data_IF_771372287369
#
_entry.id   IF_771372287369
#
_cell.length_a   1.000
_cell.length_b   1.000
_cell.length_c   1.000
_cell.angle_alpha   90.00
_cell.angle_beta   90.00
_cell.angle_gamma   90.00
#
_symmetry.space_group_name_H-M   'P 1'
#
loop_
_entity.id
_entity.type
_entity.pdbx_description
1 polymer ?
#
# COMPACT_ATOMS: atom_id res chain seq x y z
N UNK A 1 1.14 -51.64 90.75
CA UNK A 1 1.24 -52.13 89.36
C UNK A 1 -0.02 -50.96 88.77
N UNK A 2 0.74 -49.81 88.16
CA UNK A 2 0.17 -48.16 87.53
C UNK A 2 0.17 -48.56 86.34
N UNK A 3 -1.12 -48.37 85.28
CA UNK A 3 -0.74 -48.89 83.99
C UNK A 3 -0.79 -46.65 83.64
N UNK A 4 0.00 -47.26 82.25
CA UNK A 4 1.18 -46.03 81.74
C UNK A 4 -0.31 -45.48 81.01
N UNK A 5 -0.63 -44.46 80.62
CA UNK A 5 -1.24 -43.58 79.75
C UNK A 5 -0.52 -42.87 78.85
N UNK A 6 -0.64 -43.18 77.26
CA UNK A 6 -0.14 -42.95 76.14
C UNK A 6 -0.98 -42.09 75.84
N UNK A 7 -0.10 -40.76 75.55
CA UNK A 7 -0.75 -39.56 74.81
C UNK A 7 -0.57 -39.06 73.49
N UNK A 8 -1.46 -39.33 72.36
CA UNK A 8 -1.54 -39.07 70.97
C UNK A 8 -1.46 -37.61 70.72
N UNK A 9 -0.53 -37.11 70.34
CA UNK A 9 -0.56 -36.09 69.45
C UNK A 9 -1.05 -36.18 68.14
N UNK A 10 -2.30 -35.38 67.76
CA UNK A 10 -2.36 -35.44 66.13
C UNK A 10 -1.82 -34.26 65.90
N UNK A 11 -0.89 -34.11 65.09
CA UNK A 11 -0.36 -33.49 64.49
C UNK A 11 -1.22 -33.13 62.74
N UNK A 12 -1.78 -31.79 62.96
CA UNK A 12 -2.81 -31.47 61.68
C UNK A 12 -1.47 -30.90 60.91
N UNK A 13 -1.11 -31.34 59.55
CA UNK A 13 -0.27 -31.14 58.92
C UNK A 13 -0.60 -30.45 57.88
N UNK A 14 -0.95 -28.80 57.75
CA UNK A 14 -1.77 -27.82 57.01
C UNK A 14 -0.56 -27.95 55.31
N UNK A 15 -1.29 -28.48 54.64
CA UNK A 15 -0.31 -28.49 53.03
C UNK A 15 -0.56 -26.93 52.52
N UNK A 16 0.24 -26.26 52.33
CA UNK A 16 0.29 -24.95 51.82
C UNK A 16 0.49 -24.82 50.03
N UNK A 17 -0.97 -25.42 49.63
CA UNK A 17 -0.67 -25.17 47.84
C UNK A 17 -0.84 -23.77 47.64
N UNK A 18 1.04 -23.34 47.24
CA UNK A 18 1.23 -22.12 46.75
C UNK A 18 0.56 -22.00 45.03
N UNK A 19 -0.99 -21.83 44.61
CA UNK A 19 -1.27 -21.36 42.98
C UNK A 19 -0.07 -20.54 42.59
N UNK A 20 0.93 -21.11 42.04
CA UNK A 20 1.58 -20.40 40.75
C UNK A 20 0.39 -20.02 39.43
N UNK A 21 -0.18 -18.86 39.83
CA UNK A 21 -0.68 -18.21 38.38
C UNK A 21 0.50 -17.47 37.74
N UNK A 22 0.58 -18.51 36.52
CA UNK A 22 1.55 -18.42 35.27
C UNK A 22 0.44 -16.95 34.56
N UNK A 23 1.40 -16.31 34.26
CA UNK A 23 0.64 -14.85 33.92
C UNK A 23 1.06 -15.17 32.25
N UNK A 24 -0.01 -15.80 31.36
CA UNK A 24 0.91 -15.36 30.03
C UNK A 24 0.10 -14.20 29.53
N UNK A 25 1.22 -13.44 29.50
CA UNK A 25 1.43 -11.92 29.10
C UNK A 25 1.44 -12.50 27.43
N UNK A 26 0.18 -11.73 26.71
CA UNK A 26 0.11 -12.32 24.84
C UNK A 26 1.49 -11.68 24.28
N UNK A 27 2.36 -12.53 23.81
CA UNK A 27 3.08 -12.55 23.02
C UNK A 27 2.90 -10.76 21.75
N UNK A 28 3.21 -9.91 21.93
CA UNK A 28 2.76 -8.44 20.82
C UNK A 28 3.58 -9.50 19.56
N UNK A 29 2.89 -10.30 18.85
CA UNK A 29 3.77 -10.66 17.68
C UNK A 29 3.94 -9.06 16.65
N UNK A 30 4.88 -8.91 16.73
CA UNK A 30 5.26 -7.50 15.95
C UNK A 30 5.78 -8.14 14.33
N UNK A 31 4.39 -8.23 13.97
CA UNK A 31 5.32 -9.36 12.10
C UNK A 31 5.23 -8.01 11.77
N UNK A 32 6.32 -7.97 11.06
CA UNK A 32 6.88 -7.19 9.74
C UNK A 32 6.50 -6.70 8.72
N UNK A 33 5.39 -5.88 8.57
CA UNK A 33 4.63 -5.78 7.83
C UNK A 33 5.23 -6.29 6.45
N UNK A 34 4.07 -6.58 5.35
CA UNK A 34 4.54 -7.03 3.91
C UNK A 34 4.87 -5.52 2.63
N UNK A 35 5.38 -5.97 1.98
CA UNK A 35 5.15 -4.36 1.14
C UNK A 35 3.77 -4.00 0.58
N UNK A 36 2.88 -5.39 0.40
CA UNK A 36 1.60 -4.78 -0.21
C UNK A 36 1.15 -4.16 1.00
N UNK A 37 1.32 -4.87 2.60
CA UNK A 37 0.31 -3.75 3.55
C UNK A 37 0.74 -1.87 4.08
N UNK A 38 2.23 -1.71 3.33
CA UNK A 38 2.64 -0.65 3.21
C UNK A 38 1.78 0.80 2.52
N UNK A 39 1.61 0.16 0.95
CA UNK A 39 0.64 0.73 0.34
C UNK A 39 -0.47 0.25 0.00
N UNK A 40 -1.60 1.08 0.18
CA UNK A 40 -2.99 1.31 -0.30
C UNK A 40 -3.14 1.94 -1.91
N UNK A 41 -3.72 1.42 -2.73
CA UNK A 41 -3.61 1.85 -3.93
C UNK A 41 -5.10 1.79 -4.38
N UNK A 42 -5.59 2.77 -4.92
CA UNK A 42 -6.73 3.31 -5.51
C UNK A 42 -6.92 3.61 -7.38
N UNK A 43 -7.60 3.73 -8.04
CA UNK A 43 -7.99 3.42 -9.35
C UNK A 43 -9.07 4.88 -9.94
N UNK A 44 -8.33 5.10 -10.52
CA UNK A 44 -9.76 6.74 -10.32
C UNK A 44 -9.82 7.25 -12.30
N UNK A 45 -10.61 7.21 -12.80
CA UNK A 45 -10.78 8.09 -13.87
C UNK A 45 -11.12 9.39 -14.29
N UNK A 46 -10.42 10.11 -14.88
CA UNK A 46 -10.97 12.04 -14.86
C UNK A 46 -12.24 12.05 -15.59
N UNK A 47 -12.83 11.01 -16.47
CA UNK A 47 -13.79 10.84 -17.30
C UNK A 47 -14.69 9.37 -16.36
N UNK A 48 -16.43 10.01 -16.36
CA UNK A 48 -17.11 8.96 -16.27
C UNK A 48 -18.27 8.77 -16.72
N UNK A 49 -18.91 8.85 -17.63
CA UNK A 49 -18.25 7.75 -18.69
C UNK A 49 -16.98 8.42 -19.11
N UNK A 50 -15.93 8.07 -20.22
CA UNK A 50 -15.04 7.94 -20.84
C UNK A 50 -15.91 8.32 -22.62
N UNK A 51 -15.51 9.67 -23.23
CA UNK A 51 -15.76 9.29 -24.88
C UNK A 51 -14.84 8.70 -25.63
N UNK A 52 -15.74 7.83 -26.34
CA UNK A 52 -15.08 6.89 -27.25
C UNK A 52 -15.00 8.42 -28.41
N UNK A 53 -12.91 7.67 -28.96
CA UNK A 53 -12.47 8.88 -29.42
C UNK A 53 -11.99 9.73 -28.90
N UNK A 54 -11.96 9.98 -27.21
CA UNK A 54 -11.39 10.88 -26.80
C UNK A 54 -10.21 10.64 -26.18
N UNK A 55 -9.83 11.54 -25.39
CA UNK A 55 -8.47 11.37 -24.00
C UNK A 55 -9.19 11.12 -22.68
N UNK A 56 -8.65 11.12 -21.87
CA UNK A 56 -8.45 10.72 -20.52
C UNK A 56 -7.39 10.63 -19.39
N UNK A 57 -7.54 10.88 -18.84
CA UNK A 57 -6.38 10.10 -17.74
C UNK A 57 -7.03 8.81 -16.58
N UNK A 58 -6.41 8.43 -16.48
CA UNK A 58 -6.38 7.18 -15.05
C UNK A 58 -5.21 7.80 -14.15
N UNK A 59 -5.97 8.21 -12.77
CA UNK A 59 -5.04 8.62 -11.97
C UNK A 59 -4.76 7.15 -11.06
N UNK A 60 -3.95 6.98 -10.49
CA UNK A 60 -3.59 6.08 -9.33
C UNK A 60 -3.15 6.51 -7.88
N UNK A 61 -4.01 6.27 -6.89
CA UNK A 61 -3.86 6.92 -5.83
C UNK A 61 -2.98 6.23 -4.85
N UNK A 62 -1.63 6.72 -4.15
CA UNK A 62 -1.08 5.39 -3.17
C UNK A 62 -1.29 6.33 -1.78
N UNK A 63 -1.71 5.45 -0.63
CA UNK A 63 -1.62 5.89 0.38
C UNK A 63 -0.65 5.24 1.25
N UNK A 64 0.72 5.60 1.27
CA UNK A 64 1.26 5.14 2.07
C UNK A 64 1.75 5.56 3.50
N UNK A 65 1.98 4.23 3.92
CA UNK A 65 1.34 4.32 5.59
C UNK A 65 2.65 4.92 6.47
N UNK A 66 1.99 6.06 7.41
CA UNK A 66 3.13 6.39 8.37
C UNK A 66 4.15 5.40 8.88
N UNK A 67 5.38 6.34 8.92
CA UNK A 67 6.52 5.29 9.14
C UNK A 67 7.32 4.95 8.26
N UNK A 68 6.58 5.04 7.03
CA UNK A 68 7.25 3.99 5.54
C UNK A 68 7.33 5.47 4.44
N UNK A 69 8.11 5.14 3.28
CA UNK A 69 8.28 5.55 2.23
C UNK A 69 7.85 4.79 1.36
N UNK A 70 8.64 5.31 0.24
CA UNK A 70 8.73 4.36 -1.49
C UNK A 70 9.82 5.00 -1.93
N UNK A 71 10.16 4.87 -2.67
CA UNK A 71 11.73 5.14 -3.39
C UNK A 71 10.62 6.00 -4.15
N UNK A 72 11.36 7.24 -4.88
CA UNK A 72 10.52 8.45 -5.98
C UNK A 72 11.01 7.43 -7.50
N UNK A 73 10.07 7.68 -8.19
CA UNK A 73 10.07 7.81 -9.95
C UNK A 73 12.10 7.81 -9.97
N UNK A 74 12.53 9.33 -9.91
CA UNK A 74 13.83 9.38 -10.09
C UNK A 74 14.58 8.94 -8.82
N UNK A 75 14.98 8.05 -8.83
CA UNK A 75 15.90 7.64 -7.62
C UNK A 75 17.44 7.88 -7.47
N UNK A 76 17.20 8.23 -6.52
CA UNK A 76 19.29 8.82 -5.95
C UNK A 76 19.74 8.05 -5.95
N UNK A 77 19.90 6.35 -6.30
CA UNK A 77 21.07 5.75 -6.24
C UNK A 77 20.50 4.09 -7.07
N UNK A 78 21.29 4.14 -8.03
CA UNK A 78 20.80 3.24 -8.97
C UNK A 78 20.70 1.35 -8.19
N UNK A 79 21.01 1.18 -7.05
CA UNK A 79 20.54 -0.18 -6.14
C UNK A 79 18.74 -0.06 -6.24
N UNK A 80 18.60 1.48 -5.81
CA UNK A 80 17.08 1.93 -5.46
C UNK A 80 16.03 1.20 -6.47
N UNK A 81 15.35 0.14 -6.03
CA UNK A 81 14.16 0.34 -6.66
C UNK A 81 13.07 1.65 -7.04
N UNK A 82 12.82 2.14 -7.81
CA UNK A 82 12.08 3.04 -8.23
C UNK A 82 10.42 2.37 -8.26
N UNK A 83 9.55 3.66 -8.03
CA UNK A 83 8.06 3.50 -7.82
C UNK A 83 8.02 3.76 -9.45
N UNK A 84 7.36 2.47 -9.88
CA UNK A 84 6.98 2.83 -11.75
C UNK A 84 5.41 1.70 -11.57
N UNK A 85 4.84 2.24 -12.66
CA UNK A 85 3.44 1.86 -12.81
C UNK A 85 3.91 1.79 -14.45
N UNK A 86 3.26 0.76 -14.46
CA UNK A 86 2.92 0.24 -15.92
C UNK A 86 1.93 -0.37 -16.71
N UNK A 87 0.90 -0.28 -17.80
CA UNK A 87 -0.39 0.03 -17.99
C UNK A 87 -0.31 -1.59 -19.41
N UNK A 88 -1.00 -2.10 -19.35
CA UNK A 88 -1.48 -2.91 -20.34
C UNK A 88 -2.68 -2.58 -21.44
N UNK A 89 -2.13 -1.39 -22.40
CA UNK A 89 -3.94 -1.48 -23.05
C UNK A 89 -4.65 -2.69 -23.58
N UNK A 90 -5.46 -2.53 -23.90
CA UNK A 90 -6.33 -3.60 -24.71
C UNK A 90 -6.82 -3.13 -25.97
N UNK A 91 -7.09 -3.54 -26.71
CA UNK A 91 -7.43 -2.85 -28.43
C UNK A 91 -8.38 -1.88 -28.36
N UNK A 92 -8.20 -0.94 -28.93
CA UNK A 92 -8.82 0.24 -28.48
C UNK A 92 -8.56 1.44 -27.88
N UNK A 93 -7.47 0.93 -27.36
CA UNK A 93 -6.74 2.21 -26.52
C UNK A 93 -5.04 2.48 -26.40
N UNK A 94 -4.46 3.35 -26.08
CA UNK A 94 -3.44 3.40 -26.04
C UNK A 94 -3.14 4.40 -24.82
N UNK A 95 -1.79 4.80 -24.41
CA UNK A 95 -1.24 5.56 -23.28
C UNK A 95 -0.23 6.21 -23.72
N UNK A 96 0.21 6.96 -23.37
CA UNK A 96 0.91 8.07 -23.02
C UNK A 96 2.15 7.78 -21.86
N UNK A 97 2.98 8.78 -21.93
CA UNK A 97 4.11 8.27 -20.57
C UNK A 97 3.11 9.01 -19.16
N UNK A 98 3.59 7.63 -18.20
CA UNK A 98 3.25 7.71 -16.74
C UNK A 98 3.60 9.29 -16.33
N UNK A 99 2.83 10.14 -15.70
CA UNK A 99 3.36 11.18 -14.81
C UNK A 99 3.31 11.18 -13.62
N UNK A 100 4.72 11.52 -12.74
CA UNK A 100 4.57 11.48 -12.01
C UNK A 100 5.45 12.48 -10.78
N UNK A 101 4.68 12.57 -9.86
CA UNK A 101 5.25 13.95 -9.05
C UNK A 101 6.50 14.17 -8.74
N UNK A 102 6.81 15.01 -8.12
CA UNK A 102 8.33 14.99 -7.67
C UNK A 102 8.10 14.24 -6.46
N UNK A 103 9.45 13.96 -6.17
CA UNK A 103 10.00 13.49 -4.99
C UNK A 103 10.34 14.21 -3.54
N UNK A 104 10.28 13.92 -2.44
CA UNK A 104 10.92 14.47 -1.32
C UNK A 104 12.23 14.23 -1.14
N UNK A 105 13.26 14.83 -0.99
CA UNK A 105 14.55 14.56 -0.30
C UNK A 105 14.83 14.60 0.98
N UNK A 106 14.67 13.22 1.57
CA UNK A 106 14.93 12.77 2.99
C UNK A 106 16.03 11.61 3.45
N UNK A 107 16.69 12.60 4.81
CA UNK A 107 17.84 12.16 5.08
C UNK A 107 17.12 10.62 6.38
N UNK A 108 17.77 9.64 5.65
CA UNK A 108 17.64 8.38 6.92
C UNK A 108 19.28 7.96 7.42
N UNK A 109 18.98 7.42 8.48
CA UNK A 109 20.34 7.01 9.22
C UNK A 109 21.18 5.92 8.20
N UNK A 110 20.42 5.04 7.25
CA UNK A 110 20.94 4.08 6.93
C UNK A 110 21.82 4.25 5.33
N UNK A 111 21.25 5.75 5.09
CA UNK A 111 21.92 6.28 3.91
C UNK A 111 22.53 7.64 4.15
N UNK A 112 23.98 7.32 3.51
CA UNK A 112 24.58 8.45 3.42
C UNK A 112 24.70 10.02 2.67
N UNK A 113 23.51 9.62 1.85
CA UNK A 113 22.96 10.77 0.89
C UNK A 113 21.33 10.79 1.16
N UNK A 114 21.03 11.90 0.85
CA UNK A 114 19.38 11.96 0.73
C UNK A 114 18.65 11.33 0.11
N UNK A 115 17.78 10.52 0.38
CA UNK A 115 16.98 10.01 -0.80
C UNK A 115 15.50 10.29 -1.30
N UNK A 116 15.58 10.34 -2.99
CA UNK A 116 13.94 10.91 -3.07
C UNK A 116 13.20 10.07 -2.95
N UNK A 117 12.49 10.47 -2.25
CA UNK A 117 11.12 9.50 -2.02
C UNK A 117 9.34 10.08 -1.83
N UNK A 118 8.69 9.51 -1.87
CA UNK A 118 7.20 9.60 -2.03
C UNK A 118 7.12 9.04 -0.56
N UNK A 119 6.18 10.13 0.23
CA UNK A 119 5.52 9.71 1.66
C UNK A 119 3.91 10.16 1.54
N UNK A 120 2.85 9.76 2.60
CA UNK A 120 1.83 9.93 2.43
C UNK A 120 1.05 9.55 1.45
N UNK A 121 0.05 10.99 0.88
CA UNK A 121 -0.62 10.45 -0.58
C UNK A 121 -0.12 10.85 -1.59
N UNK A 122 0.38 10.27 -2.74
CA UNK A 122 0.66 10.44 -3.95
C UNK A 122 -0.38 10.09 -5.13
N UNK A 123 -0.11 10.63 -5.91
CA UNK A 123 -0.87 10.44 -7.13
C UNK A 123 -0.21 10.03 -8.68
N UNK A 124 -0.23 9.26 -9.20
CA UNK A 124 0.74 8.66 -10.48
C UNK A 124 -0.63 9.26 -11.26
N UNK A 125 -0.25 9.54 -13.01
CA UNK A 125 -1.63 10.21 -13.52
C UNK A 125 -0.45 9.44 -15.05
N UNK A 126 -1.81 8.60 -15.62
CA UNK A 126 -1.21 8.48 -16.95
C UNK A 126 -2.59 8.70 -17.74
N UNK A 127 -1.97 9.07 -18.88
CA UNK A 127 -2.81 10.08 -20.17
C UNK A 127 -3.41 8.54 -21.02
N UNK A 128 -4.52 8.27 -21.26
CA UNK A 128 -4.78 7.59 -21.91
C UNK A 128 -5.73 7.92 -23.17
N UNK A 129 -6.30 7.88 -24.50
CA UNK A 129 -6.77 8.03 -25.80
C UNK A 129 -7.64 6.29 -25.76
N UNK A 130 -9.04 6.80 -25.94
CA UNK A 130 -10.18 5.58 -26.62
C UNK A 130 -10.19 6.36 -27.65
N UNK A 131 -9.08 5.06 -28.79
CA UNK A 131 -9.98 5.05 -30.25
C UNK A 131 -11.06 5.04 -30.78
N UNK A 132 -12.05 5.69 -31.60
CA UNK A 132 -12.80 5.68 -32.39
C UNK A 132 -12.95 4.34 -32.59
N UNK A 133 -12.17 3.06 -32.54
CA UNK A 133 -12.48 1.45 -32.70
C UNK A 133 -13.00 1.04 -31.21
N UNK A 134 -12.34 1.93 -29.85
CA UNK A 134 -12.67 1.55 -28.34
C UNK A 134 -14.08 1.14 -28.39
N UNK A 135 -14.28 -0.47 -27.70
CA UNK A 135 -15.51 -1.06 -27.76
C UNK A 135 -16.26 -0.06 -26.63
N UNK A 136 -17.61 0.37 -26.82
CA UNK A 136 -18.46 0.84 -25.38
C UNK A 136 -18.71 -0.15 -24.31
N UNK A 137 -19.18 0.32 -23.45
CA UNK A 137 -19.44 -0.37 -21.93
C UNK A 137 -18.17 -0.20 -20.77
N UNK A 138 -17.69 -1.15 -20.47
CA UNK A 138 -17.20 -1.38 -19.44
C UNK A 138 -16.13 -2.29 -20.42
N UNK A 139 -15.02 -1.39 -19.35
CA UNK A 139 -13.15 -1.87 -20.06
C UNK A 139 -12.45 -1.68 -18.99
N UNK A 140 -11.53 -2.90 -19.43
CA UNK A 140 -10.45 -3.11 -18.08
C UNK A 140 -9.05 -2.52 -18.96
N UNK A 141 -8.27 -1.96 -17.76
CA UNK A 141 -6.93 -1.31 -18.48
C UNK A 141 -5.91 -1.92 -17.36
N UNK A 142 -5.78 -3.22 -17.22
CA UNK A 142 -4.70 -3.93 -16.50
C UNK A 142 -3.41 -2.97 -16.08
N UNK A 143 -2.97 -2.48 -14.59
CA UNK A 143 -1.69 -2.15 -14.37
C UNK A 143 -1.27 -2.93 -13.57
N UNK A 144 0.25 -2.54 -13.41
CA UNK A 144 1.23 -2.73 -12.16
C UNK A 144 1.80 -2.02 -11.85
N UNK A 145 1.86 -2.02 -10.64
CA UNK A 145 2.64 -1.07 -9.61
C UNK A 145 3.74 -1.52 -8.81
N UNK A 146 4.59 -1.19 -9.48
CA UNK A 146 6.06 -1.81 -8.21
C UNK A 146 6.86 -0.69 -7.82
N UNK A 147 6.95 -0.89 -6.53
CA UNK A 147 8.05 -0.22 -5.19
C UNK A 147 8.93 -0.89 -4.50
N UNK A 148 9.45 -0.33 -3.87
CA UNK A 148 10.02 -0.74 -2.85
C UNK A 148 9.91 -0.03 -1.50
N UNK A 149 8.93 -0.28 -0.45
CA UNK A 149 8.88 0.24 1.12
C UNK A 149 10.04 -0.02 1.74
N UNK A 150 10.42 1.29 2.23
CA UNK A 150 11.18 1.47 3.49
C UNK A 150 10.56 1.90 4.48
N UNK A 151 11.32 1.58 6.21
CA UNK A 151 10.88 2.48 7.37
C UNK A 151 12.03 3.46 7.77
N UNK A 152 12.13 3.99 8.41
CA UNK A 152 13.86 4.59 9.31
C UNK A 152 14.98 3.55 9.25
N UNK A 153 14.26 2.20 9.20
CA UNK A 153 15.46 1.23 9.90
C UNK A 153 15.57 0.66 8.84
N UNK A 154 14.67 -0.27 7.67
CA UNK A 154 14.81 -1.31 6.79
C UNK A 154 14.06 -0.89 5.65
N UNK A 155 14.33 -1.62 4.61
CA UNK A 155 13.93 -1.77 3.49
C UNK A 155 12.92 -3.26 3.03
N UNK A 156 12.08 -3.32 3.18
CA UNK A 156 11.29 -4.43 2.65
C UNK A 156 11.53 -4.90 0.96
N UNK A 157 11.31 -6.52 1.06
CA UNK A 157 11.35 -6.55 -0.12
C UNK A 157 10.67 -6.13 -1.06
N UNK A 158 11.36 -5.48 -2.46
CA UNK A 158 10.60 -5.09 -3.69
C UNK A 158 8.69 -5.85 -3.61
N UNK A 159 7.67 -5.27 -4.02
CA UNK A 159 6.68 -5.35 -4.19
C UNK A 159 6.09 -4.65 -5.63
N UNK A 160 5.18 -5.89 -6.42
CA UNK A 160 4.37 -5.66 -7.33
C UNK A 160 3.16 -5.87 -6.79
N UNK A 161 2.19 -4.81 -7.22
CA UNK A 161 0.56 -5.32 -7.05
C UNK A 161 -0.20 -4.77 -8.79
N UNK A 162 -0.78 -6.08 -8.88
CA UNK A 162 -1.75 -5.95 -9.91
C UNK A 162 -3.28 -4.73 -9.56
N UNK A 163 -3.24 -3.77 -10.51
CA UNK A 163 -4.57 -3.21 -10.17
C UNK A 163 -5.39 -2.75 -11.56
N UNK A 164 -6.32 -2.66 -11.44
CA UNK A 164 -7.18 -2.62 -12.67
C UNK A 164 -8.23 -1.51 -12.90
N UNK A 165 -7.96 -0.57 -13.83
CA UNK A 165 -8.92 0.53 -14.40
C UNK A 165 -9.57 0.12 -14.95
N UNK A 166 -11.34 -0.35 -14.33
CA UNK A 166 -12.59 -0.18 -14.70
C UNK A 166 -12.89 1.02 -15.46
N UNK A 167 -13.05 1.47 -16.52
CA UNK A 167 -13.48 2.53 -17.42
C UNK A 167 -14.55 2.17 -18.17
N UNK A 168 -16.06 2.91 -17.81
CA UNK A 168 -17.10 2.95 -18.80
C UNK A 168 -16.87 3.72 -20.47
N UNK A 169 -16.99 3.07 -21.58
CA UNK A 169 -17.06 3.21 -22.47
C UNK A 169 -18.31 4.09 -23.19
N UNK A 170 -18.68 5.29 -23.36
CA UNK A 170 -19.91 5.97 -24.06
C UNK A 170 -19.42 6.51 -25.53
N UNK A 171 -20.30 7.29 -26.13
CA UNK A 171 -20.50 7.94 -27.10
C UNK A 171 -19.46 9.39 -26.66
N UNK A 172 -18.77 9.88 -27.62
CA UNK A 172 -18.14 11.08 -27.19
C UNK A 172 -19.18 12.40 -26.38
N UNK A 173 -20.03 12.83 -26.63
CA UNK A 173 -21.31 13.27 -26.17
C UNK A 173 -21.76 13.29 -25.26
N UNK A 174 -21.50 11.74 -24.67
CA UNK A 174 -22.41 11.39 -23.08
C UNK A 174 -20.98 11.23 -22.10
N UNK A 175 -19.70 11.80 -22.54
CA UNK A 175 -18.67 11.93 -21.95
C UNK A 175 -18.51 13.14 -20.74
N UNK A 176 -18.37 12.70 -18.84
CA UNK A 176 -18.06 13.85 -17.75
C UNK A 176 -17.24 13.58 -17.51
N UNK A 177 -16.48 14.92 -17.23
CA UNK A 177 -15.72 14.98 -15.79
C UNK A 177 -16.04 14.09 -15.04
N UNK A 178 -14.91 13.75 -14.15
CA UNK A 178 -15.19 13.49 -12.82
C UNK A 178 -13.94 13.60 -12.26
N UNK A 179 -13.93 13.11 -10.63
CA UNK A 179 -12.53 13.23 -9.64
C UNK A 179 -11.48 14.05 -10.23
N UNK A 180 -12.11 15.33 -10.26
CA UNK A 180 -11.03 16.70 -10.99
C UNK A 180 -10.00 17.00 -10.24
N UNK A 181 -10.54 16.98 -8.97
CA UNK A 181 -9.54 17.00 -7.96
C UNK A 181 -8.40 16.33 -7.60
N UNK A 182 -7.73 15.07 -8.95
CA UNK A 182 -7.00 14.16 -8.50
C UNK A 182 -6.53 14.69 -9.88
N UNK A 183 -6.92 15.22 -11.04
CA UNK A 183 -6.41 15.81 -12.02
C UNK A 183 -5.75 17.32 -12.46
N UNK A 184 -5.92 17.94 -11.59
CA UNK A 184 -5.72 19.51 -10.86
C UNK A 184 -4.51 19.53 -11.08
N UNK A 185 -3.26 20.25 -11.62
CA UNK A 185 -2.31 20.71 -11.19
C UNK A 185 -2.62 21.91 -10.01
N UNK A 186 -2.26 21.79 -8.60
CA UNK A 186 -2.38 22.84 -7.73
C UNK A 186 -0.56 23.15 -7.89
N UNK A 187 -0.74 24.36 -8.66
CA UNK A 187 0.48 25.35 -9.04
C UNK A 187 0.85 25.59 -7.63
#
# INVERSE_FOLDING_TARGET
MKPATAVFFAGTLTAYIAAITVLFAPALNSQVPSGKDVVKSEVFASMEPAGRGGSFQIAVVMNIRPGFHVNAREKSDEYLIATDLKAQFPSGFTGGEVVYPKGQLETFTFSQKPLNVYQGRVILRLPVNALATAPLGEQHIPLKLRYQACSTELCLPPTTIPLDATINIADASAAKPAHQELFSSKR
#
